data_IF_136174505415
#
_entry.id   IF_136174505415
#
_cell.length_a   1.000
_cell.length_b   1.000
_cell.length_c   1.000
_cell.angle_alpha   90.00
_cell.angle_beta   90.00
_cell.angle_gamma   90.00
#
_symmetry.space_group_name_H-M   'P 1'
#
loop_
_entity.id
_entity.type
_entity.pdbx_description
1 polymer ?
#
# COMPACT_ATOMS: atom_id res chain seq x y z
N UNK A 1 4.54 10.08 -0.34
CA UNK A 1 4.09 9.10 0.94
C UNK A 1 4.75 7.76 0.70
N UNK A 2 5.39 7.29 1.18
CA UNK A 2 5.48 5.68 1.18
C UNK A 2 4.95 5.14 1.71
N UNK A 3 3.51 4.27 1.92
CA UNK A 3 2.75 3.59 2.51
C UNK A 3 3.39 2.17 2.22
N UNK A 4 3.94 1.75 2.89
CA UNK A 4 4.47 0.07 3.01
C UNK A 4 3.27 -0.73 3.52
N UNK A 5 2.08 -1.24 2.54
CA UNK A 5 1.28 -1.48 2.52
C UNK A 5 0.90 -3.41 3.37
N UNK A 6 0.63 -3.31 4.60
CA UNK A 6 0.29 -4.14 5.48
C UNK A 6 -1.05 -4.24 6.22
N UNK A 7 -1.98 -4.24 5.31
CA UNK A 7 -3.52 -3.99 5.71
C UNK A 7 -3.95 -4.72 7.45
N UNK A 8 -5.16 -4.72 7.69
CA UNK A 8 -5.18 -4.60 9.44
C UNK A 8 -5.97 -6.58 8.73
N UNK A 9 -6.14 -6.86 7.86
CA UNK A 9 -6.30 -8.47 7.55
C UNK A 9 -5.25 -9.46 8.25
N UNK A 10 -3.72 -8.30 7.68
CA UNK A 10 -2.89 -9.10 7.75
C UNK A 10 -2.31 -8.98 9.02
N UNK A 11 -3.08 -7.93 9.59
CA UNK A 11 -2.16 -7.98 11.17
C UNK A 11 -2.42 -8.81 12.25
N UNK A 12 -3.44 -9.98 12.11
CA UNK A 12 -3.43 -10.90 12.41
C UNK A 12 -2.57 -12.47 11.99
N UNK A 13 -2.53 -11.96 10.96
CA UNK A 13 -1.56 -13.16 10.06
C UNK A 13 0.01 -12.85 10.39
N UNK A 14 -0.10 -11.42 11.03
CA UNK A 14 1.09 -10.32 10.80
C UNK A 14 2.23 -11.21 12.39
N UNK A 15 1.17 -10.93 13.64
CA UNK A 15 2.13 -11.48 14.40
C UNK A 15 2.13 -13.02 14.62
N UNK A 16 1.60 -13.62 13.69
CA UNK A 16 2.23 -14.99 13.13
C UNK A 16 3.45 -14.96 12.61
N UNK A 17 3.49 -14.26 11.59
CA UNK A 17 4.68 -14.21 10.49
C UNK A 17 5.96 -13.50 11.09
N UNK A 18 5.63 -12.67 12.17
CA UNK A 18 6.89 -11.60 12.96
C UNK A 18 7.45 -12.66 13.15
N UNK A 19 7.10 -13.87 13.98
CA UNK A 19 8.15 -14.75 14.74
C UNK A 19 8.73 -15.52 13.52
N UNK A 20 8.30 -15.33 12.26
CA UNK A 20 8.83 -16.24 11.14
C UNK A 20 9.81 -15.42 10.42
N UNK A 21 9.37 -13.75 10.42
CA UNK A 21 10.53 -12.58 9.84
C UNK A 21 11.45 -12.39 11.13
N UNK A 22 11.48 -12.34 12.11
CA UNK A 22 12.24 -12.21 13.30
C UNK A 22 13.39 -13.15 13.05
N UNK A 23 13.27 -14.13 12.94
CA UNK A 23 14.64 -15.51 12.06
C UNK A 23 15.11 -15.27 11.45
N UNK A 24 14.87 -14.48 10.35
CA UNK A 24 15.18 -14.41 9.08
C UNK A 24 16.17 -12.64 9.15
N UNK A 25 15.61 -11.67 10.22
CA UNK A 25 16.17 -10.43 9.82
C UNK A 25 15.30 -9.62 11.30
N UNK A 26 16.73 -9.62 12.20
CA UNK A 26 15.98 -8.77 13.48
C UNK A 26 15.63 -7.30 13.62
N UNK A 27 15.99 -6.99 12.65
CA UNK A 27 15.70 -5.42 11.90
C UNK A 27 14.17 -4.93 11.42
N UNK A 28 13.67 -6.28 10.99
CA UNK A 28 12.39 -6.28 11.07
C UNK A 28 11.56 -5.53 11.68
N UNK A 29 11.34 -5.77 13.43
CA UNK A 29 10.37 -5.11 14.15
C UNK A 29 10.88 -3.71 14.34
N UNK A 30 11.87 -3.26 14.34
CA UNK A 30 12.32 -1.96 14.39
C UNK A 30 11.45 -0.94 12.77
N UNK A 31 11.30 -1.60 11.57
CA UNK A 31 10.92 -1.18 10.45
C UNK A 31 9.39 -1.12 10.67
N UNK A 32 8.87 -2.16 11.59
CA UNK A 32 7.47 -2.15 11.93
C UNK A 32 6.83 -1.25 12.58
N UNK A 33 7.67 -0.93 13.86
CA UNK A 33 7.28 -0.11 14.42
C UNK A 33 7.35 1.51 13.92
N UNK A 34 8.49 1.71 13.84
CA UNK A 34 8.88 3.01 13.37
C UNK A 34 8.65 3.71 12.26
N UNK A 35 8.67 2.64 10.90
CA UNK A 35 8.41 2.92 9.47
C UNK A 35 7.10 2.54 9.04
N UNK A 36 5.98 1.62 9.19
CA UNK A 36 5.01 0.97 8.88
C UNK A 36 4.18 2.14 10.14
N UNK A 37 4.69 1.87 11.41
CA UNK A 37 3.58 3.11 12.51
C UNK A 37 2.98 4.50 12.44
N UNK A 38 4.35 5.02 11.46
CA UNK A 38 4.60 6.27 10.99
C UNK A 38 3.80 6.86 9.96
N UNK A 39 3.82 5.79 8.69
CA UNK A 39 3.46 5.85 7.28
C UNK A 39 1.92 5.84 8.43
N UNK A 40 1.40 4.79 8.69
CA UNK A 40 0.21 4.58 9.16
C UNK A 40 -0.52 6.28 9.53
N UNK A 41 -0.16 6.58 10.49
CA UNK A 41 -0.66 7.82 11.01
C UNK A 41 -0.57 9.11 10.03
N UNK A 42 0.48 9.12 8.96
CA UNK A 42 0.72 9.78 8.16
C UNK A 42 -0.63 9.64 7.12
N UNK A 43 -1.06 8.43 6.94
CA UNK A 43 -2.54 8.24 6.14
C UNK A 43 -3.50 8.59 6.69
N UNK A 44 -3.72 8.83 7.69
CA UNK A 44 -4.55 9.29 8.90
C UNK A 44 -4.74 10.65 8.41
N UNK A 45 -3.86 11.32 8.45
CA UNK A 45 -3.61 12.55 8.31
C UNK A 45 -4.19 12.94 7.06
N UNK A 46 -3.59 12.37 6.05
CA UNK A 46 -4.19 12.83 4.60
C UNK A 46 -5.53 11.99 4.03
N UNK A 47 -6.00 11.11 5.16
CA UNK A 47 -7.49 10.85 4.97
C UNK A 47 -8.43 11.84 5.81
N UNK A 48 -7.75 12.56 6.87
CA UNK A 48 -8.75 13.64 7.53
C UNK A 48 -8.23 14.76 6.96
N UNK A 49 -7.86 15.33 6.12
CA UNK A 49 -7.59 16.24 4.79
C UNK A 49 -8.86 16.18 3.90
N UNK A 50 -8.41 15.44 3.61
CA UNK A 50 -9.08 14.80 2.03
C UNK A 50 -10.80 15.08 2.61
N UNK A 51 -11.12 14.05 3.62
CA UNK A 51 -12.50 14.21 4.54
C UNK A 51 -13.10 15.57 4.41
N UNK A 52 -12.60 16.55 4.74
CA UNK A 52 -12.43 17.83 5.47
C UNK A 52 -12.90 18.76 3.76
N UNK A 53 -12.43 18.65 2.93
CA UNK A 53 -12.24 19.14 1.70
C UNK A 53 -13.65 18.66 0.57
N UNK A 54 -13.88 17.40 0.50
CA UNK A 54 -15.06 16.60 0.38
C UNK A 54 -15.92 16.97 0.93
N UNK A 55 -15.97 16.96 2.58
CA UNK A 55 -17.44 17.36 3.15
C UNK A 55 -17.69 18.98 2.27
N UNK A 56 -16.80 19.91 2.19
CA UNK A 56 -16.54 21.25 1.66
C UNK A 56 -17.09 21.19 -0.02
N UNK A 57 -17.73 20.17 -0.32
CA UNK A 57 -17.76 19.84 -1.75
C UNK A 57 -17.06 20.12 -2.72
N UNK A 58 -14.87 19.70 -2.30
CA UNK A 58 -14.45 19.86 -3.39
C UNK A 58 -14.19 18.56 -4.10
N UNK A 59 -13.73 18.16 -5.68
CA UNK A 59 -13.76 16.92 -5.80
C UNK A 59 -12.41 16.96 -5.88
N UNK A 60 -12.13 15.44 -5.50
CA UNK A 60 -10.51 14.51 -5.09
C UNK A 60 -10.19 14.33 -6.43
N UNK A 61 -8.99 13.91 -6.58
CA UNK A 61 -8.50 12.57 -7.28
C UNK A 61 -7.00 11.88 -6.34
N UNK A 62 -7.29 11.24 -6.41
CA UNK A 62 -6.45 10.35 -5.56
C UNK A 62 -6.04 9.34 -6.48
N UNK A 63 -4.34 9.63 -6.71
CA UNK A 63 -3.28 8.46 -7.47
C UNK A 63 -2.87 7.93 -6.75
N UNK A 64 -3.05 6.65 -6.95
CA UNK A 64 -2.32 5.82 -6.48
C UNK A 64 -1.45 4.32 -7.34
N UNK A 65 -0.27 4.26 -6.82
CA UNK A 65 0.91 3.17 -7.13
C UNK A 65 0.78 2.11 -6.57
N UNK A 66 0.57 0.81 -7.38
CA UNK A 66 0.67 -0.59 -7.16
C UNK A 66 2.07 -1.40 -7.52
N UNK A 67 2.84 -1.96 -6.50
CA UNK A 67 4.24 -2.35 -6.76
C UNK A 67 4.35 -3.92 -6.38
N UNK A 68 4.90 -5.02 -7.01
CA UNK A 68 5.13 -5.81 -6.56
C UNK A 68 6.48 -6.44 -6.66
N UNK A 69 7.28 -7.51 -6.12
CA UNK A 69 8.39 -7.84 -5.86
C UNK A 69 8.54 -8.76 -7.49
N UNK A 70 9.99 -9.21 -7.52
CA UNK A 70 10.31 -9.32 -8.91
C UNK A 70 10.22 -10.92 -9.07
N UNK A 71 9.61 -11.89 -8.71
CA UNK A 71 9.51 -12.91 -8.38
C UNK A 71 8.54 -13.80 -9.27
N UNK A 72 7.84 -13.36 -10.05
CA UNK A 72 6.87 -13.58 -10.91
C UNK A 72 7.01 -12.96 -12.69
N UNK A 73 6.72 -13.54 -13.34
CA UNK A 73 6.50 -13.02 -14.43
C UNK A 73 5.72 -11.93 -14.53
N UNK A 74 6.06 -10.82 -15.51
CA UNK A 74 5.39 -9.56 -15.81
C UNK A 74 4.21 -9.47 -15.61
N UNK A 75 2.85 -10.27 -16.15
CA UNK A 75 1.75 -9.91 -16.30
C UNK A 75 1.31 -10.12 -14.91
N UNK A 76 2.15 -11.20 -14.51
CA UNK A 76 1.32 -11.80 -13.18
C UNK A 76 1.80 -10.38 -12.25
N UNK A 77 2.76 -9.54 -12.28
CA UNK A 77 3.05 -9.09 -10.98
C UNK A 77 2.14 -7.50 -11.35
N UNK A 78 1.52 -7.13 -12.28
CA UNK A 78 0.85 -6.62 -12.33
C UNK A 78 -0.74 -6.74 -12.21
N UNK A 79 -0.79 -8.12 -12.16
CA UNK A 79 -1.80 -8.18 -11.85
C UNK A 79 -2.04 -8.30 -10.08
N UNK A 80 -1.03 -8.53 -9.36
CA UNK A 80 -0.98 -8.74 -7.91
C UNK A 80 -0.65 -7.16 -7.83
N UNK A 81 -0.25 -6.42 -8.41
CA UNK A 81 -0.21 -4.58 -8.08
C UNK A 81 -1.38 -4.27 -8.24
N UNK A 82 -2.06 -4.60 -9.54
CA UNK A 82 -3.51 -4.09 -9.25
C UNK A 82 -4.60 -4.88 -7.82
N UNK A 83 -4.60 -6.01 -7.72
CA UNK A 83 -4.86 -6.21 -6.27
C UNK A 83 -4.54 -5.91 -5.19
N UNK A 84 -3.50 -5.25 -5.12
CA UNK A 84 -3.16 -4.70 -3.73
C UNK A 84 -3.44 -2.87 -3.89
N UNK A 85 -3.87 -2.57 -4.98
CA UNK A 85 -3.92 -0.92 -5.09
C UNK A 85 -5.90 -1.17 -4.34
N UNK A 86 -6.58 -2.64 -5.15
CA UNK A 86 -7.49 -2.92 -5.03
C UNK A 86 -8.16 -3.44 -3.11
N UNK A 87 -7.63 -3.70 -2.81
CA UNK A 87 -7.16 -3.90 -1.20
C UNK A 87 -7.25 -2.74 -0.67
N UNK A 88 -6.26 -1.17 -1.20
CA UNK A 88 -6.95 -0.15 -0.12
C UNK A 88 -7.81 0.04 -0.85
N UNK A 89 -8.31 0.21 -2.09
CA UNK A 89 -9.27 1.08 -2.10
C UNK A 89 -10.72 0.73 -1.58
N UNK A 90 -10.81 -0.73 -1.48
CA UNK A 90 -11.63 -1.35 -0.20
C UNK A 90 -11.61 -0.80 1.34
N UNK A 91 -10.45 -0.76 2.00
CA UNK A 91 -10.47 -0.15 3.22
C UNK A 91 -10.70 1.26 3.11
N UNK A 92 -10.27 1.63 2.09
CA UNK A 92 -10.91 3.68 1.92
C UNK A 92 -12.27 3.40 1.86
N UNK A 93 -12.96 2.71 1.23
CA UNK A 93 -14.41 2.59 0.80
C UNK A 93 -14.75 2.32 2.75
N UNK A 94 -14.38 1.34 3.40
CA UNK A 94 -14.37 0.78 4.80
C UNK A 94 -14.36 1.89 5.98
N UNK A 95 -13.29 2.86 5.55
CA UNK A 95 -12.76 3.70 6.72
C UNK A 95 -13.67 4.64 7.03
N UNK A 96 -13.84 4.82 8.51
CA UNK A 96 -14.71 4.95 9.38
C UNK A 96 -16.07 5.79 9.29
N UNK A 97 -16.59 4.49 9.22
CA UNK A 97 -17.92 4.07 9.11
C UNK A 97 -18.16 4.53 7.57
N UNK A 98 -17.58 4.16 6.75
CA UNK A 98 -17.69 4.19 5.25
C UNK A 98 -17.74 5.36 4.88
N UNK A 99 -17.10 6.63 5.58
CA UNK A 99 -16.82 7.83 5.72
C UNK A 99 -16.88 8.38 4.29
N UNK A 100 -15.91 7.72 3.06
CA UNK A 100 -15.56 8.02 1.85
C UNK A 100 -16.35 7.37 0.88
N UNK A 101 -17.57 6.41 1.03
CA UNK A 101 -18.40 5.96 0.31
C UNK A 101 -19.31 6.66 -0.25
N UNK A 102 -19.55 7.46 0.22
CA UNK A 102 -20.86 8.76 -0.86
C UNK A 102 -19.99 9.47 -1.69
N UNK A 103 -18.97 9.92 -0.99
CA UNK A 103 -17.90 10.70 -2.27
C UNK A 103 -17.79 9.54 -3.86
N UNK A 104 -16.81 8.55 -3.71
CA UNK A 104 -16.90 7.14 -4.05
C UNK A 104 -18.21 7.00 -5.02
N UNK A 105 -19.00 7.02 -4.68
CA UNK A 105 -20.07 6.68 -5.37
C UNK A 105 -20.54 7.90 -5.88
N UNK A 106 -20.93 9.35 -5.39
CA UNK A 106 -21.37 10.47 -6.28
C UNK A 106 -20.21 10.89 -7.13
N UNK A 107 -18.91 10.12 -7.24
CA UNK A 107 -17.66 10.96 -8.25
C UNK A 107 -16.76 11.89 -7.73
N UNK A 108 -17.19 12.54 -6.89
CA UNK A 108 -16.62 13.69 -5.40
C UNK A 108 -15.05 13.16 -5.50
N UNK A 109 -15.10 11.91 -5.42
CA UNK A 109 -13.95 11.13 -5.14
C UNK A 109 -13.21 10.24 -5.91
N UNK A 110 -12.13 10.44 -7.10
CA UNK A 110 -12.08 9.39 -7.80
C UNK A 110 -10.39 8.68 -7.36
N UNK A 111 -10.08 7.81 -8.03
CA UNK A 111 -9.51 7.00 -7.56
C UNK A 111 -8.43 6.71 -9.08
N UNK A 112 -7.21 7.19 -9.02
CA UNK A 112 -6.67 7.06 -10.43
C UNK A 112 -5.34 5.78 -9.99
N UNK A 113 -6.09 4.61 -10.40
CA UNK A 113 -5.11 3.04 -10.52
C UNK A 113 -3.71 3.30 -11.45
N UNK A 114 -2.85 2.65 -10.50
CA UNK A 114 -1.53 3.09 -11.51
C UNK A 114 -0.74 1.73 -11.41
N UNK A 115 -1.30 0.66 -12.06
CA UNK A 115 -0.28 -0.76 -11.16
C UNK A 115 0.92 -1.13 -12.31
N UNK A 116 2.61 -0.75 -11.67
CA UNK A 116 3.11 -0.34 -12.11
C UNK A 116 3.71 -2.34 -12.28
N UNK A 117 3.57 -2.98 -11.43
CA UNK A 117 4.16 -4.47 -11.43
C UNK A 117 5.33 -4.06 -10.53
N UNK A 118 6.66 -5.00 -11.06
CA UNK A 118 7.81 -4.90 -10.66
C UNK A 118 8.39 -3.29 -10.75
N UNK A 119 8.61 -2.79 -9.60
CA UNK A 119 9.37 -1.70 -9.80
C UNK A 119 10.92 -2.11 -10.54
N UNK A 120 12.00 -1.28 -10.90
CA UNK A 120 13.23 -1.48 -11.01
C UNK A 120 13.86 -2.13 -9.90
N UNK A 121 13.51 -3.37 -9.21
CA UNK A 121 14.29 -3.92 -8.42
C UNK A 121 15.65 -3.01 -8.13
N UNK A 122 15.68 -2.78 -6.67
CA UNK A 122 17.26 -2.61 -6.21
C UNK A 122 17.54 -4.25 -6.62
N UNK A 123 19.48 -4.76 -7.08
CA UNK A 123 19.82 -5.66 -7.32
C UNK A 123 19.91 -6.58 -6.06
N UNK A 124 19.02 -6.52 -4.99
CA UNK A 124 19.31 -6.96 -3.46
C UNK A 124 17.79 -8.28 -3.53
N UNK A 125 16.80 -7.70 -4.00
CA UNK A 125 15.97 -8.58 -4.56
C UNK A 125 16.05 -10.00 -5.29
N UNK A 126 16.16 -11.05 -4.74
CA UNK A 126 16.11 -12.57 -5.60
C UNK A 126 14.76 -12.69 -6.14
N UNK A 127 14.81 -13.11 -7.71
CA UNK A 127 13.34 -13.61 -8.37
C UNK A 127 13.74 -14.48 -8.23
N UNK A 128 14.72 -15.01 -7.68
CA UNK A 128 14.94 -16.92 -7.24
C UNK A 128 13.89 -17.10 -6.41
N UNK A 129 12.24 -18.10 -6.08
CA UNK A 129 11.65 -18.64 -5.53
C UNK A 129 12.18 -19.67 -4.57
N UNK A 130 13.63 -20.42 -4.69
CA UNK A 130 13.75 -21.32 -3.53
C UNK A 130 14.86 -20.29 -2.75
N UNK A 131 15.59 -19.07 -2.88
CA UNK A 131 15.82 -17.87 -2.35
C UNK A 131 14.52 -17.16 -1.28
N UNK A 132 14.22 -18.19 -0.39
CA UNK A 132 13.49 -17.33 -0.04
C UNK A 132 13.56 -15.96 1.04
N UNK A 133 14.69 -15.98 1.32
CA UNK A 133 15.42 -15.25 2.49
C UNK A 133 15.44 -13.75 1.44
N UNK A 134 16.06 -13.66 0.54
CA UNK A 134 16.66 -12.30 -0.51
C UNK A 134 14.67 -12.15 -1.02
N UNK A 135 13.94 -13.21 -1.43
CA UNK A 135 12.82 -12.62 -2.37
C UNK A 135 12.03 -12.73 -1.87
N UNK A 136 11.58 -12.91 -0.29
CA UNK A 136 10.60 -13.00 0.10
C UNK A 136 10.86 -12.11 1.75
N UNK A 137 11.30 -12.74 2.18
CA UNK A 137 11.75 -12.18 3.99
C UNK A 137 12.68 -10.75 4.09
N UNK A 138 13.79 -10.61 3.13
CA UNK A 138 14.23 -9.57 3.14
C UNK A 138 13.58 -8.17 3.11
N UNK A 139 14.14 -6.98 3.66
CA UNK A 139 13.10 -5.51 3.96
C UNK A 139 13.31 -4.98 2.73
N UNK A 140 14.36 -5.56 1.76
CA UNK A 140 14.08 -4.67 0.59
C UNK A 140 12.90 -5.77 -0.63
N UNK A 141 12.72 -6.98 -0.60
CA UNK A 141 11.76 -7.83 -0.35
C UNK A 141 10.50 -6.93 -0.07
N UNK A 142 10.18 -7.09 0.82
CA UNK A 142 8.82 -6.12 1.60
C UNK A 142 8.57 -4.80 1.45
N UNK A 143 9.82 -3.99 0.82
CA UNK A 143 9.76 -2.69 0.79
C UNK A 143 9.37 -2.53 -1.21
N UNK A 144 9.52 -3.93 -1.62
CA UNK A 144 8.50 -3.75 -3.19
C UNK A 144 7.44 -4.55 -3.56
N UNK A 145 6.92 -4.79 -2.20
CA UNK A 145 6.01 -5.39 -2.04
C UNK A 145 4.32 -3.97 -1.24
N UNK A 146 4.63 -2.65 -2.22
CA UNK A 146 3.59 -1.64 -1.39
C UNK A 146 3.01 -1.37 -2.36
N UNK A 147 2.13 -0.19 -1.94
CA UNK A 147 1.42 0.83 -2.41
C UNK A 147 2.06 2.08 -2.04
N UNK A 148 2.01 3.56 -3.28
CA UNK A 148 2.32 4.52 -3.14
C UNK A 148 0.95 5.66 -3.18
N UNK A 149 0.66 6.48 -2.68
CA UNK A 149 -0.30 7.71 -2.49
C UNK A 149 0.87 8.71 -2.93
N UNK A 150 0.81 8.94 -4.25
CA UNK A 150 1.56 10.01 -4.99
C UNK A 150 1.19 11.20 -4.77
N UNK A 151 0.03 11.13 -4.90
CA UNK A 151 -1.14 12.93 -5.36
C UNK A 151 -2.35 12.53 -4.85
N UNK A 152 -2.86 13.93 -4.26
CA UNK A 152 -4.41 14.20 -3.93
C UNK A 152 -4.62 15.32 -4.67
N UNK A 153 -5.17 15.42 -5.90
CA UNK A 153 -5.46 16.52 -6.23
C UNK A 153 -6.46 16.97 -6.46
N UNK A 154 -7.40 18.65 -6.47
CA UNK A 154 -8.40 19.01 -6.49
C UNK A 154 -8.43 18.59 -8.07
N UNK A 155 -9.69 18.92 -8.73
CA UNK A 155 -10.17 18.75 -9.86
C UNK A 155 -11.70 20.07 -9.69
N UNK A 156 -10.86 21.08 -10.18
CA UNK A 156 -11.49 22.40 -10.83
C UNK A 156 -12.34 22.03 -11.61
N UNK A 157 -13.38 22.56 -11.59
CA UNK A 157 -14.93 22.30 -12.68
C UNK A 157 -14.59 22.83 -13.76
#
# INVERSE_FOLDING_TARGET
IYISYIFPIYYISYFKMEETYNLYSPNLTVFFEDSLKGNFNKLKRIFSHMLADLKLGKKLQLHVKGFSSPLHKREYNINLSKRRIQSFVNYLRLYENMSFSPFLKSGFLEIIELPFGESKSTKKVSDNPNDKLNSIYSLDAILERRIEIIDVKLIDE
#
